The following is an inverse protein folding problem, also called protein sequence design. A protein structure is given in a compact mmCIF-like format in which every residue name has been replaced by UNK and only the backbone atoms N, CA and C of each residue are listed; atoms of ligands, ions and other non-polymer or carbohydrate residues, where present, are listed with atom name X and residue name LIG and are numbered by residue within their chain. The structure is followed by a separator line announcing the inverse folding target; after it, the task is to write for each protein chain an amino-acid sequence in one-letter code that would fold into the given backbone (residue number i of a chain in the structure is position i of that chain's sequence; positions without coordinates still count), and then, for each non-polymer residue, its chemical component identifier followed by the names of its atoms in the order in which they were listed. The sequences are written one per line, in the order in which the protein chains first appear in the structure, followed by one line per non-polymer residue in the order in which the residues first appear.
data_IF_027829997648
#
_entry.id   IF_027829997648
#
_cell.length_a   1.000
_cell.length_b   1.000
_cell.length_c   1.000
_cell.angle_alpha   90.00
_cell.angle_beta   90.00
_cell.angle_gamma   90.00
#
_symmetry.space_group_name_H-M   'P 1'
#
loop_
_entity.id
_entity.type
_entity.pdbx_description
1 polymer ?
#
# COMPACT_ATOMS: atom_id res chain seq x y z
N UNK A 1 -7.83 -7.69 3.12
CA UNK A 1 -6.46 -7.17 2.59
C UNK A 1 -6.27 -7.19 1.43
N UNK A 2 -6.70 -7.82 0.41
CA UNK A 2 -6.46 -8.18 -0.61
C UNK A 2 -6.34 -6.71 -1.65
N UNK A 3 -7.53 -5.95 -1.42
CA UNK A 3 -7.55 -4.66 -2.08
C UNK A 3 -6.62 -3.60 -1.67
N UNK A 4 -6.30 -3.65 -0.25
CA UNK A 4 -4.95 -2.47 0.55
C UNK A 4 -4.09 -3.15 -0.11
N UNK A 5 -3.49 -4.09 -0.69
CA UNK A 5 -1.92 -4.92 -1.76
C UNK A 5 -2.32 -4.63 -2.79
N UNK A 6 -3.11 -4.69 -3.52
CA UNK A 6 -3.47 -4.18 -4.70
C UNK A 6 -3.32 -2.29 -5.25
N UNK A 7 -3.61 -1.59 -4.32
CA UNK A 7 -3.57 -0.24 -4.11
C UNK A 7 -2.00 0.06 -3.92
N UNK A 8 -1.43 -0.76 -3.03
CA UNK A 8 0.21 -0.19 -3.08
C UNK A 8 0.91 -0.59 -3.59
N UNK A 9 0.32 -1.97 -4.39
CA UNK A 9 1.18 -2.62 -5.84
C UNK A 9 0.81 -1.65 -7.20
N UNK A 10 -0.10 -0.89 -7.53
CA UNK A 10 -0.23 0.05 -7.84
C UNK A 10 0.11 1.32 -7.98
N UNK A 11 0.66 1.71 -6.90
CA UNK A 11 1.53 2.86 -7.05
C UNK A 11 0.68 4.11 -5.56
N UNK A 12 -0.25 3.62 -5.27
CA UNK A 12 -1.05 4.52 -4.13
C UNK A 12 -0.07 4.95 -3.25
N UNK A 13 0.52 6.11 -2.91
CA UNK A 13 1.61 6.16 -1.65
C UNK A 13 0.66 7.07 -0.38
N UNK A 14 -0.52 7.27 -0.86
CA UNK A 14 -1.25 7.96 0.54
C UNK A 14 -2.42 6.90 1.27
N UNK A 15 -1.42 6.16 2.58
CA UNK A 15 -1.79 5.07 3.26
C UNK A 15 -3.19 5.51 3.69
N UNK A 16 -3.61 6.29 4.20
CA UNK A 16 -4.90 6.48 4.83
C UNK A 16 -5.89 6.53 3.69
N UNK A 17 -5.82 6.92 1.90
CA UNK A 17 -6.75 7.26 0.90
C UNK A 17 -6.70 5.05 0.66
N UNK A 18 -5.25 4.37 0.88
CA UNK A 18 -5.81 3.00 0.79
C UNK A 18 -6.43 2.77 2.43
N UNK A 19 -6.42 3.20 3.38
CA UNK A 19 -7.02 2.35 4.80
C UNK A 19 -8.35 2.65 4.24
N UNK A 20 -8.82 4.01 3.61
CA UNK A 20 -10.36 4.31 3.43
C UNK A 20 -10.86 3.20 2.40
N UNK A 21 -10.46 3.59 1.71
CA UNK A 21 -10.50 2.34 0.02
C UNK A 21 -10.78 0.81 0.18
N UNK A 22 -10.00 0.35 1.58
CA UNK A 22 -9.69 -1.05 1.90
C UNK A 22 -11.12 -1.61 2.63
N UNK A 23 -11.41 -0.85 3.49
CA UNK A 23 -12.54 -0.96 4.16
C UNK A 23 -11.51 -1.11 5.48
N UNK A 24 -10.49 -0.41 5.70
CA UNK A 24 -9.62 -0.73 7.57
C UNK A 24 -9.97 0.74 8.28
N UNK A 25 -9.95 1.72 7.73
CA UNK A 25 -10.92 3.04 8.11
C UNK A 25 -9.66 3.85 8.82
N UNK A 26 -8.22 2.91 9.37
CA UNK A 26 -7.38 3.86 9.85
C UNK A 26 -6.04 3.56 8.96
N UNK A 27 -5.15 4.54 8.61
CA UNK A 27 -3.71 4.27 8.32
C UNK A 27 -2.91 3.64 9.55
N UNK A 28 -3.17 3.77 10.56
CA UNK A 28 -2.65 2.54 11.70
C UNK A 28 -3.51 1.51 11.67
N UNK A 29 -4.48 0.91 11.16
CA UNK A 29 -4.74 -0.27 11.41
C UNK A 29 -5.07 -0.86 9.84
N UNK A 30 -4.46 -0.15 8.92
CA UNK A 30 -3.39 -0.65 7.64
C UNK A 30 -2.31 -1.27 8.07
N UNK A 31 -1.63 -0.27 8.90
CA UNK A 31 -0.40 -1.19 8.57
C UNK A 31 0.03 -1.97 9.96
N UNK A 32 -0.93 -2.38 10.68
CA UNK A 32 -1.04 -3.15 11.56
C UNK A 32 -1.51 -4.61 10.86
N UNK A 33 -2.79 -4.44 9.84
CA UNK A 33 -2.86 -5.64 9.37
C UNK A 33 -2.01 -5.98 8.48
N UNK A 34 -1.03 -5.13 7.44
CA UNK A 34 -0.38 -5.56 6.20
C UNK A 34 0.85 -6.07 7.05
N UNK A 35 1.14 -5.53 8.22
CA UNK A 35 2.55 -5.87 8.88
C UNK A 35 2.02 -7.63 9.55
N UNK A 36 0.72 -8.22 10.10
CA UNK A 36 0.55 -9.10 10.30
C UNK A 36 0.35 -10.14 9.37
N UNK A 37 0.05 -9.87 8.21
CA UNK A 37 -0.31 -10.72 6.81
C UNK A 37 0.34 -11.19 5.86
N UNK A 38 1.92 -9.61 6.01
CA UNK A 38 2.53 -10.37 4.81
C UNK A 38 4.11 -9.80 5.72
N UNK A 39 4.24 -9.79 6.91
CA UNK A 39 5.54 -9.48 8.19
C UNK A 39 6.10 -8.31 7.46
N UNK A 40 5.79 -7.45 6.34
CA UNK A 40 6.58 -6.48 6.09
C UNK A 40 5.92 -4.44 6.93
N UNK A 41 6.91 -4.05 6.58
CA UNK A 41 6.02 -2.39 7.16
C UNK A 41 5.52 -2.10 5.00
N UNK A 42 4.93 -0.98 5.37
CA UNK A 42 4.04 -0.61 3.84
C UNK A 42 5.28 -0.16 3.21
N UNK A 43 5.95 0.48 3.78
CA UNK A 43 7.39 0.90 2.85
C UNK A 43 8.08 -0.13 2.36
N UNK A 44 8.92 -1.14 3.13
CA UNK A 44 9.32 -2.24 2.81
C UNK A 44 8.46 -3.11 1.55
N UNK A 45 6.85 -3.46 2.15
CA UNK A 45 6.21 -4.27 0.99
C UNK A 45 6.13 -3.07 -0.24
N UNK A 46 5.71 -1.69 -0.49
CA UNK A 46 6.10 -1.00 -1.06
C UNK A 46 7.40 -0.78 -1.95
N UNK A 47 8.00 -1.24 -1.74
CA UNK A 47 9.71 -1.52 -2.19
C UNK A 47 9.86 -2.53 -2.93
N UNK A 48 9.40 -3.70 -2.49
CA UNK A 48 9.36 -4.93 -2.68
C UNK A 48 7.85 -5.32 -3.85
N UNK A 49 7.05 -5.07 -3.58
CA UNK A 49 5.80 -4.89 -4.59
C UNK A 49 4.96 -4.01 -5.46
N UNK A 50 5.52 -2.86 -4.81
CA UNK A 50 4.83 -1.60 -6.06
C UNK A 50 5.61 -1.87 -7.16
N UNK A 51 5.10 -1.10 -8.07
CA UNK A 51 5.39 -1.22 -9.43
C UNK A 51 6.68 0.15 -9.04
N UNK A 52 7.70 -0.27 -9.32
CA UNK A 52 9.19 0.60 -8.62
C UNK A 52 9.48 1.69 -10.09
N UNK A 53 9.21 2.93 -9.82
CA UNK A 53 9.56 3.79 -10.58
C UNK A 53 9.41 3.80 -12.00
N UNK A 54 8.87 4.16 -12.32
CA UNK A 54 8.18 3.60 -13.92
C UNK A 54 6.83 4.41 -14.58
N UNK A 55 7.13 5.43 -13.90
CA UNK A 55 6.80 6.99 -14.82
C UNK A 55 6.94 7.88 -14.36
N UNK A 56 8.12 8.47 -14.52
CA UNK A 56 8.98 9.77 -14.72
C UNK A 56 9.29 9.44 -16.02
N UNK A 57 8.46 9.72 -17.17
CA UNK A 57 8.27 10.56 -18.43
C UNK A 57 7.04 10.86 -18.55
N UNK A 58 6.70 12.05 -19.20
CA UNK A 58 5.53 12.87 -20.12
C UNK A 58 4.36 12.36 -19.96
N UNK A 59 3.38 13.49 -20.26
CA UNK A 59 2.63 14.46 -20.81
C UNK A 59 2.79 15.54 -20.40
#
# INVERSE_FOLDING_TARGET
MALACRLIERGEERLDVVAARSGLGTAANLRARLRQATGLSPSAYRRRFGSGGGEALVS
#
